data_IF_178113417791
#
_entry.id   IF_178113417791
#
_cell.length_a   1.000
_cell.length_b   1.000
_cell.length_c   1.000
_cell.angle_alpha   90.00
_cell.angle_beta   90.00
_cell.angle_gamma   90.00
#
_symmetry.space_group_name_H-M   'P 1'
#
loop_
_entity.id
_entity.type
_entity.pdbx_description
1 polymer ?
#
# COMPACT_ATOMS: atom_id res chain seq x y z
N UNK A 1 14.65 -12.80 12.49
CA UNK A 1 15.74 -12.31 13.75
C UNK A 1 15.06 -11.42 14.30
N UNK A 2 14.84 -11.60 15.46
CA UNK A 2 14.25 -10.81 16.62
C UNK A 2 15.07 -9.44 16.56
N UNK A 3 13.89 -8.55 16.13
CA UNK A 3 14.12 -7.09 16.17
C UNK A 3 14.88 -6.71 17.75
N UNK A 4 15.83 -6.69 18.30
CA UNK A 4 16.38 -6.22 20.13
C UNK A 4 15.31 -5.05 19.84
N UNK A 5 14.82 -5.20 21.12
CA UNK A 5 13.90 -4.16 21.41
C UNK A 5 15.21 -3.23 22.30
N UNK A 6 14.54 -1.49 21.88
CA UNK A 6 14.74 -0.64 23.33
C UNK A 6 16.28 -0.46 23.50
N UNK A 7 17.64 0.15 22.75
CA UNK A 7 17.93 0.76 22.21
C UNK A 7 17.96 1.75 21.18
N UNK A 8 17.60 2.79 21.19
CA UNK A 8 17.95 3.92 20.31
C UNK A 8 19.20 3.79 19.00
N UNK A 9 18.33 3.81 17.74
CA UNK A 9 19.89 3.67 16.38
C UNK A 9 21.02 5.33 17.01
N UNK A 10 21.98 4.71 16.76
CA UNK A 10 22.62 5.78 16.66
C UNK A 10 23.32 7.22 16.06
N UNK A 11 23.63 8.13 15.91
CA UNK A 11 24.06 9.49 15.49
C UNK A 11 25.67 9.37 15.22
N UNK A 12 25.92 9.48 13.79
CA UNK A 12 26.99 9.51 13.88
C UNK A 12 27.29 10.97 12.99
N UNK A 13 28.67 11.54 13.22
CA UNK A 13 29.04 12.88 13.10
C UNK A 13 30.76 12.91 12.29
N UNK A 14 30.49 13.56 11.54
CA UNK A 14 32.14 13.93 10.49
C UNK A 14 32.18 14.99 10.01
N UNK A 15 33.30 16.02 10.89
CA UNK A 15 32.96 17.26 10.79
C UNK A 15 33.96 18.31 11.47
N UNK A 16 34.49 19.28 10.86
CA UNK A 16 35.49 20.07 11.46
C UNK A 16 35.43 20.13 13.63
N UNK A 17 36.79 20.21 13.83
CA UNK A 17 36.74 20.41 15.32
C UNK A 17 35.52 20.85 16.28
N UNK A 18 35.10 21.96 15.98
CA UNK A 18 34.31 22.72 16.51
C UNK A 18 32.61 22.28 16.06
N UNK A 19 32.26 21.55 15.14
CA UNK A 19 31.35 21.02 14.90
C UNK A 19 30.88 19.94 15.43
N UNK A 20 31.79 18.73 15.61
CA UNK A 20 32.29 17.86 16.82
C UNK A 20 31.94 17.91 18.16
N UNK A 21 32.91 19.27 18.64
CA UNK A 21 32.94 19.79 19.97
C UNK A 21 30.94 20.15 20.18
N UNK A 22 30.32 20.80 19.20
CA UNK A 22 29.02 20.64 19.68
C UNK A 22 28.08 19.82 19.49
N UNK A 23 28.21 18.68 18.83
CA UNK A 23 27.13 17.55 18.94
C UNK A 23 27.71 16.87 20.12
N UNK A 24 28.95 16.36 20.15
CA UNK A 24 29.30 16.06 21.79
C UNK A 24 28.82 16.50 22.89
N UNK A 25 29.00 17.91 23.17
CA UNK A 25 28.20 18.77 23.74
C UNK A 25 26.46 17.89 23.72
N UNK A 26 25.69 18.07 22.62
CA UNK A 26 24.56 17.77 22.84
C UNK A 26 24.22 16.45 22.87
N UNK A 27 25.38 15.51 23.58
CA UNK A 27 25.58 13.90 23.75
C UNK A 27 25.16 12.48 22.47
N UNK A 28 25.84 13.12 21.72
CA UNK A 28 25.75 12.49 20.11
C UNK A 28 26.61 11.28 20.20
N UNK A 29 27.93 11.51 21.14
CA UNK A 29 28.70 11.09 21.36
C UNK A 29 28.97 9.73 21.51
N UNK A 30 29.47 8.34 21.73
CA UNK A 30 29.54 7.27 21.94
C UNK A 30 30.30 6.52 21.17
N UNK A 31 30.83 5.19 22.27
CA UNK A 31 32.03 4.44 21.91
C UNK A 31 31.35 3.05 21.46
N UNK A 32 31.72 2.46 20.54
CA UNK A 32 31.07 1.44 20.35
C UNK A 32 32.27 0.08 21.14
N UNK A 33 31.95 -1.55 21.67
CA UNK A 33 32.44 -2.20 22.39
C UNK A 33 34.08 -2.24 21.96
N UNK A 34 34.47 -2.00 20.41
CA UNK A 34 35.34 -2.09 19.62
C UNK A 34 36.58 -0.66 20.43
N UNK A 35 35.52 0.31 20.87
CA UNK A 35 35.92 1.48 20.99
C UNK A 35 36.34 2.57 19.81
N UNK A 36 35.72 2.11 19.18
CA UNK A 36 35.63 3.04 18.00
C UNK A 36 34.26 3.87 18.35
N UNK A 37 34.68 5.18 18.20
CA UNK A 37 33.53 6.78 18.01
C UNK A 37 32.81 6.68 17.04
N UNK A 38 31.29 6.74 17.17
CA UNK A 38 30.94 7.37 16.36
C UNK A 38 31.21 8.89 15.62
N UNK A 39 32.19 9.50 15.49
CA UNK A 39 32.53 10.80 15.33
C UNK A 39 33.82 10.84 14.66
N UNK A 40 34.20 11.78 13.90
CA UNK A 40 35.22 11.95 13.05
C UNK A 40 35.64 13.55 13.25
N UNK A 41 36.76 14.10 13.54
CA UNK A 41 37.36 15.37 13.69
C UNK A 41 38.17 15.46 12.46
N UNK A 42 37.55 16.23 11.12
CA UNK A 42 38.45 16.25 10.30
C UNK A 42 39.35 17.85 10.43
N UNK A 43 40.36 17.84 10.08
CA UNK A 43 41.27 19.24 10.29
C UNK A 43 42.11 18.67 8.77
N UNK A 44 42.90 19.80 8.46
CA UNK A 44 43.27 20.10 7.39
C UNK A 44 44.76 19.26 7.03
N UNK A 45 45.17 18.63 8.23
CA UNK A 45 45.84 17.72 8.55
C UNK A 45 45.21 16.01 7.83
N UNK A 46 43.84 15.74 8.32
CA UNK A 46 43.12 14.88 8.38
C UNK A 46 43.45 14.17 6.45
N UNK A 47 44.17 13.00 6.16
CA UNK A 47 44.45 11.79 4.70
C UNK A 47 42.69 12.08 4.41
N UNK A 48 42.48 12.28 2.99
CA UNK A 48 41.24 11.65 2.06
C UNK A 48 40.91 10.37 2.66
N UNK A 49 42.36 9.69 2.49
CA UNK A 49 41.84 7.78 3.26
C UNK A 49 40.60 7.91 4.17
N UNK A 50 41.34 8.76 5.24
CA UNK A 50 40.72 8.37 6.69
C UNK A 50 39.25 8.78 6.62
N UNK A 51 38.67 10.12 5.70
CA UNK A 51 37.50 10.61 5.97
C UNK A 51 37.00 9.31 5.32
N UNK A 52 37.32 8.61 4.09
CA UNK A 52 36.70 7.86 3.11
C UNK A 52 36.23 6.30 4.27
N UNK A 53 37.57 5.71 4.78
CA UNK A 53 37.28 4.81 5.78
C UNK A 53 35.89 4.52 7.08
N UNK A 54 36.47 6.05 7.11
CA UNK A 54 35.17 6.37 8.47
C UNK A 54 33.90 6.64 7.94
N UNK A 55 33.72 7.28 6.53
CA UNK A 55 31.96 6.70 6.23
C UNK A 55 31.80 5.55 5.69
N UNK A 56 32.56 5.09 5.33
CA UNK A 56 32.39 3.77 5.14
C UNK A 56 31.87 2.62 6.15
N UNK A 57 33.11 2.78 7.39
CA UNK A 57 32.83 2.33 8.47
C UNK A 57 31.46 2.65 8.83
N UNK A 58 30.60 3.94 9.13
CA UNK A 58 29.80 4.31 9.66
C UNK A 58 29.01 3.24 9.01
N UNK A 59 28.76 3.53 7.50
CA UNK A 59 27.69 3.18 6.52
C UNK A 59 27.46 1.76 6.11
N UNK A 60 28.03 1.11 7.09
CA UNK A 60 28.13 -0.64 6.88
C UNK A 60 27.71 -1.04 8.64
N UNK A 61 28.08 -0.18 9.84
CA UNK A 61 27.61 -0.07 10.72
C UNK A 61 25.79 -0.34 11.13
N UNK A 62 25.41 -1.16 11.37
CA UNK A 62 23.97 -1.38 11.84
C UNK A 62 23.24 -0.40 12.51
N UNK A 63 23.98 -0.47 13.63
CA UNK A 63 23.59 0.60 15.18
C UNK A 63 23.66 2.19 14.87
N UNK A 64 23.85 2.49 13.71
CA UNK A 64 23.98 4.07 12.81
C UNK A 64 22.49 3.86 12.21
N UNK A 65 21.71 5.20 12.71
CA UNK A 65 20.58 5.69 12.01
C UNK A 65 20.77 6.48 11.22
N UNK A 66 21.93 7.74 11.22
CA UNK A 66 21.97 9.17 10.17
C UNK A 66 23.33 9.31 10.84
N UNK A 67 24.06 9.93 9.47
CA UNK A 67 25.22 10.43 9.66
C UNK A 67 25.11 11.79 9.17
N UNK A 68 25.48 12.46 10.18
CA UNK A 68 25.63 14.04 9.82
C UNK A 68 27.34 14.20 9.07
N UNK A 69 27.34 15.23 8.22
CA UNK A 69 28.54 15.63 7.73
C UNK A 69 28.49 16.74 6.80
N UNK A 70 29.61 17.58 7.34
CA UNK A 70 29.68 18.82 7.13
C UNK A 70 30.04 18.68 5.53
N UNK A 71 29.09 20.04 4.47
CA UNK A 71 29.02 19.67 3.24
C UNK A 71 30.50 20.26 2.81
N UNK A 72 31.53 20.44 3.35
CA UNK A 72 32.90 20.77 2.95
C UNK A 72 33.16 19.60 2.93
N UNK A 73 33.25 18.70 3.83
CA UNK A 73 33.87 17.36 4.15
C UNK A 73 33.21 16.15 3.01
N UNK A 74 31.75 16.68 2.97
CA UNK A 74 30.98 15.55 1.70
C UNK A 74 31.60 15.86 0.63
N UNK A 75 31.85 16.85 0.01
CA UNK A 75 32.36 17.45 -1.17
C UNK A 75 33.87 16.98 -1.48
N UNK A 76 34.41 15.97 -0.94
CA UNK A 76 35.88 15.71 -0.72
C UNK A 76 35.34 14.05 -0.93
N UNK A 77 34.15 13.80 -0.38
CA UNK A 77 34.15 11.80 -0.51
C UNK A 77 32.79 11.71 -1.29
N UNK A 78 32.24 13.25 -2.23
CA UNK A 78 31.02 13.23 -3.08
C UNK A 78 30.36 11.83 -3.76
N UNK A 79 32.13 10.98 -4.07
CA UNK A 79 31.34 9.68 -5.12
C UNK A 79 30.97 8.65 -4.13
N UNK A 80 31.54 8.63 -2.91
CA UNK A 80 30.99 7.74 -1.84
C UNK A 80 29.86 8.32 -1.03
N UNK A 81 29.52 9.43 -0.88
CA UNK A 81 28.21 10.13 -0.87
C UNK A 81 27.04 9.44 -1.53
N UNK A 82 27.07 10.00 -2.59
CA UNK A 82 26.47 9.58 -4.08
C UNK A 82 26.50 7.96 -4.27
N UNK A 83 27.10 7.20 -3.98
CA UNK A 83 27.45 5.74 -4.26
C UNK A 83 26.10 5.21 -3.33
N UNK A 84 26.02 5.59 -1.65
CA UNK A 84 25.14 5.23 -0.88
C UNK A 84 23.48 5.28 -0.98
N UNK A 85 23.34 4.35 -1.78
CA UNK A 85 21.83 4.31 -1.81
C UNK A 85 21.00 3.60 -0.70
N UNK A 86 21.55 3.43 0.24
CA UNK A 86 20.48 2.69 1.04
C UNK A 86 19.89 3.93 1.98
N UNK A 87 19.02 3.10 2.22
CA UNK A 87 17.73 4.17 3.25
C UNK A 87 18.32 4.47 4.30
N UNK A 88 18.78 3.23 5.41
CA UNK A 88 19.73 3.03 6.33
C UNK A 88 21.20 2.98 6.23
N UNK A 89 22.13 3.97 7.02
CA UNK A 89 22.29 4.81 7.61
C UNK A 89 21.81 6.35 6.33
N UNK A 90 20.47 7.16 7.24
CA UNK A 90 20.31 8.22 6.51
C UNK A 90 21.65 9.31 6.12
N UNK A 91 22.17 9.77 5.11
CA UNK A 91 23.40 10.66 5.23
C UNK A 91 22.86 11.91 5.05
N UNK A 92 23.27 13.27 6.04
CA UNK A 92 22.30 14.34 6.22
C UNK A 92 24.07 15.82 6.00
N UNK A 93 23.31 16.57 4.78
CA UNK A 93 24.73 17.50 4.96
C UNK A 93 24.62 18.46 5.69
N UNK A 94 25.13 19.38 6.68
CA UNK A 94 25.47 19.99 7.73
C UNK A 94 26.29 21.30 7.03
N UNK A 95 25.89 22.77 7.27
CA UNK A 95 26.19 23.84 6.93
C UNK A 95 27.76 23.60 7.81
N UNK A 96 28.52 24.58 7.57
CA UNK A 96 29.76 25.12 8.62
C UNK A 96 29.68 26.39 9.18
N UNK A 97 29.32 26.60 10.72
CA UNK A 97 29.08 27.41 11.14
C UNK A 97 30.08 28.97 11.22
N UNK A 98 31.10 29.10 10.06
CA UNK A 98 31.79 29.67 10.03
C UNK A 98 31.69 30.54 8.48
N UNK A 99 30.45 31.05 9.14
CA UNK A 99 29.69 31.92 7.64
C UNK A 99 28.90 31.85 6.67
N UNK A 100 27.68 32.17 7.25
CA UNK A 100 26.54 32.16 6.33
C UNK A 100 26.80 32.83 5.10
N UNK A 101 27.06 31.60 3.62
CA UNK A 101 26.19 31.52 2.48
C UNK A 101 25.46 30.19 2.29
N UNK A 102 24.73 30.04 3.01
CA UNK A 102 23.47 29.15 2.68
C UNK A 102 23.69 29.52 1.20
N UNK A 103 23.78 27.90 0.53
CA UNK A 103 24.02 28.17 -1.24
C UNK A 103 22.15 28.12 -1.11
N UNK A 104 22.13 29.42 -1.94
CA UNK A 104 20.15 29.20 -2.19
C UNK A 104 20.09 28.17 -3.08
N UNK A 105 20.56 27.49 -3.64
CA UNK A 105 20.09 26.64 -4.67
C UNK A 105 20.75 25.33 -4.10
N UNK A 106 21.40 25.21 -2.72
CA UNK A 106 21.58 23.67 -2.24
C UNK A 106 20.13 23.13 -2.05
N UNK A 107 19.83 22.10 -2.70
CA UNK A 107 18.39 21.06 -3.06
C UNK A 107 18.43 20.17 -1.40
N UNK A 108 17.22 20.00 -1.66
CA UNK A 108 17.21 19.20 -0.09
C UNK A 108 17.43 18.05 -0.28
N UNK A 109 18.55 17.13 0.11
CA UNK A 109 19.18 16.21 0.00
C UNK A 109 18.28 15.03 -0.25
N UNK A 110 18.19 14.45 -1.31
CA UNK A 110 16.72 13.76 -1.52
C UNK A 110 17.52 11.89 -2.06
N UNK A 111 17.63 10.93 -1.29
CA UNK A 111 18.17 10.22 -1.37
C UNK A 111 17.79 9.66 -2.82
N UNK A 112 18.50 8.55 -3.67
CA UNK A 112 18.66 8.50 -5.07
C UNK A 112 17.43 7.42 -5.27
N UNK A 113 16.91 6.76 -4.38
CA UNK A 113 15.80 5.63 -3.95
C UNK A 113 14.45 6.39 -3.98
N UNK A 114 14.40 7.69 -3.42
CA UNK A 114 13.27 8.44 -3.15
C UNK A 114 13.10 9.11 -4.69
N UNK A 115 14.40 9.52 -5.08
CA UNK A 115 13.95 10.58 -6.25
C UNK A 115 13.88 9.72 -7.75
N UNK A 116 13.97 8.13 -7.27
CA UNK A 116 12.94 7.33 -8.68
C UNK A 116 11.89 6.88 -8.30
N UNK A 117 11.40 6.58 -6.80
CA UNK A 117 10.20 6.86 -6.22
C UNK A 117 8.89 7.82 -6.90
N UNK A 118 9.86 9.40 -6.30
CA UNK A 118 9.11 10.55 -6.92
C UNK A 118 8.93 10.57 -8.47
N UNK A 119 9.94 10.27 -9.10
CA UNK A 119 9.72 9.75 -10.47
C UNK A 119 8.91 9.46 -10.74
N UNK A 120 8.82 8.79 -10.62
CA UNK A 120 7.46 7.11 -11.06
C UNK A 120 6.37 7.35 -10.74
N UNK A 121 5.93 8.00 -9.65
CA UNK A 121 4.89 8.75 -8.79
C UNK A 121 4.11 10.86 -9.66
N UNK A 122 5.29 10.55 -10.26
CA UNK A 122 5.10 12.43 -11.12
C UNK A 122 4.59 11.54 -12.77
N UNK A 123 5.07 10.58 -13.34
CA UNK A 123 5.13 9.86 -14.72
C UNK A 123 3.85 9.00 -14.09
N UNK A 124 3.26 8.47 -13.17
CA UNK A 124 2.19 7.96 -13.07
C UNK A 124 0.95 8.82 -13.36
N UNK A 125 1.15 10.07 -12.25
CA UNK A 125 -0.10 11.03 -12.57
C UNK A 125 0.09 11.61 -13.90
N UNK A 126 0.99 12.00 -14.45
CA UNK A 126 0.87 12.41 -16.44
C UNK A 126 0.12 11.51 -17.18
N UNK A 127 0.25 10.05 -16.80
CA UNK A 127 -0.67 9.04 -17.67
C UNK A 127 -1.95 8.66 -17.31
N UNK A 128 -2.50 9.55 -15.98
CA UNK A 128 -4.08 9.32 -15.71
C UNK A 128 -4.35 10.88 -16.74
N UNK A 129 -3.65 12.26 -16.88
CA UNK A 129 -4.18 12.82 -17.50
C UNK A 129 -4.94 12.63 -19.16
N UNK A 130 -5.97 13.25 -19.19
CA UNK A 130 -7.65 12.72 -19.91
C UNK A 130 -6.86 13.30 -21.54
N UNK A 131 -5.46 13.90 -21.67
CA UNK A 131 -4.85 14.44 -22.97
C UNK A 131 -4.31 13.22 -23.63
N UNK A 132 -4.96 12.73 -25.14
CA UNK A 132 -4.59 11.54 -25.36
C UNK A 132 -3.12 11.00 -25.77
N UNK A 133 -2.43 12.42 -25.88
CA UNK A 133 -1.10 12.38 -26.30
C UNK A 133 -0.26 12.54 -25.15
N UNK A 134 -0.35 13.09 -24.32
CA UNK A 134 0.19 13.04 -23.23
C UNK A 134 0.17 11.79 -22.59
N UNK A 135 -0.89 11.04 -22.45
CA UNK A 135 -1.07 9.83 -21.86
C UNK A 135 -0.13 8.72 -21.92
N UNK A 136 -0.16 8.68 -23.33
CA UNK A 136 0.72 7.61 -24.17
C UNK A 136 2.15 7.77 -24.17
N UNK A 137 2.77 8.71 -23.84
CA UNK A 137 4.24 9.29 -23.51
C UNK A 137 4.54 9.37 -22.24
N UNK A 138 3.68 9.41 -21.35
CA UNK A 138 3.62 9.13 -20.05
C UNK A 138 3.75 6.91 -19.98
N UNK A 139 3.11 6.51 -20.64
CA UNK A 139 3.24 4.98 -20.30
C UNK A 139 3.83 4.43 -20.86
N UNK A 140 5.28 4.93 -22.23
CA UNK A 140 6.01 4.46 -22.64
C UNK A 140 7.46 4.75 -21.99
N UNK A 141 7.32 6.12 -21.13
CA UNK A 141 7.98 6.52 -20.34
C UNK A 141 8.23 5.16 -18.52
N UNK A 142 6.99 5.29 -18.49
CA UNK A 142 7.07 3.76 -17.33
C UNK A 142 7.34 2.42 -18.20
N UNK A 143 7.37 2.09 -19.11
CA UNK A 143 8.20 1.13 -19.67
C UNK A 143 9.20 1.06 -20.04
N UNK A 144 10.05 2.02 -20.48
CA UNK A 144 11.14 2.28 -20.53
C UNK A 144 11.90 3.00 -18.80
N UNK A 145 11.31 3.15 -17.47
CA UNK A 145 12.00 3.25 -16.44
C UNK A 145 11.97 1.64 -15.96
N UNK A 146 11.30 0.63 -16.53
CA UNK A 146 10.81 -0.61 -15.79
C UNK A 146 11.98 -1.35 -16.49
N UNK A 147 12.10 -0.74 -18.24
CA UNK A 147 13.28 -1.92 -18.79
C UNK A 147 14.62 -1.76 -18.42
N UNK A 148 15.00 -0.13 -17.91
CA UNK A 148 15.71 0.13 -17.93
C UNK A 148 16.38 -0.10 -16.22
N UNK A 149 15.65 -0.14 -15.50
CA UNK A 149 16.19 0.24 -14.34
C UNK A 149 16.95 -0.80 -13.63
N UNK A 150 18.09 -0.31 -12.76
CA UNK A 150 18.87 -0.87 -11.94
C UNK A 150 18.63 -1.61 -10.85
N UNK A 151 17.42 -1.21 -10.40
CA UNK A 151 16.62 -1.90 -9.10
C UNK A 151 15.74 -2.91 -9.50
N UNK A 152 16.00 -4.00 -8.86
CA UNK A 152 15.01 -5.06 -9.19
C UNK A 152 13.16 -4.95 -8.75
N UNK A 153 13.43 -3.47 -8.01
CA UNK A 153 11.73 -3.63 -7.32
C UNK A 153 10.93 -2.57 -8.18
N UNK A 154 11.32 -1.67 -9.22
CA UNK A 154 10.60 -0.85 -10.09
C UNK A 154 9.37 -1.29 -11.04
N UNK A 155 9.61 -2.28 -11.41
CA UNK A 155 8.38 -2.57 -11.98
C UNK A 155 7.45 -2.65 -10.63
N UNK A 156 7.60 -3.63 -9.72
CA UNK A 156 6.53 -3.42 -8.42
C UNK A 156 5.91 -2.05 -8.00
N UNK A 157 6.69 -0.88 -7.79
CA UNK A 157 6.33 0.59 -7.62
C UNK A 157 5.72 1.35 -8.46
N UNK A 158 6.16 0.99 -9.57
CA UNK A 158 5.22 1.21 -10.63
C UNK A 158 3.50 0.68 -10.70
N UNK A 159 3.30 -0.78 -10.04
CA UNK A 159 2.33 -1.08 -9.45
C UNK A 159 1.45 -0.21 -8.58
N UNK A 160 2.14 -0.41 -7.29
CA UNK A 160 1.92 0.77 -6.32
C UNK A 160 1.20 2.12 -6.81
N UNK A 161 2.00 2.52 -7.53
CA UNK A 161 1.77 3.85 -8.09
C UNK A 161 1.02 4.18 -8.98
N UNK A 162 0.05 3.19 -9.84
CA UNK A 162 -0.97 3.06 -10.18
C UNK A 162 -2.32 2.87 -9.32
N UNK A 163 -2.39 2.33 -8.01
CA UNK A 163 -3.42 2.32 -7.42
C UNK A 163 -3.77 3.57 -6.49
N UNK A 164 -2.49 3.94 -6.07
CA UNK A 164 -2.40 5.05 -5.51
C UNK A 164 -3.28 6.11 -6.02
N UNK A 165 -2.45 6.35 -7.25
CA UNK A 165 -3.26 7.29 -8.60
C UNK A 165 -4.13 6.94 -8.80
N UNK A 166 -4.88 5.92 -8.74
CA UNK A 166 -6.57 5.60 -9.16
C UNK A 166 -7.59 6.30 -8.32
N UNK A 167 -6.75 6.25 -6.57
CA UNK A 167 -7.65 6.78 -5.74
C UNK A 167 -7.50 8.73 -5.62
N UNK A 168 -7.18 9.29 -6.53
CA UNK A 168 -6.88 10.78 -6.80
C UNK A 168 -8.38 11.61 -6.56
N UNK A 169 -9.23 10.56 -7.95
CA UNK A 169 -9.84 11.36 -8.58
C UNK A 169 -10.73 10.49 -8.69
N UNK A 170 -12.26 10.25 -9.43
CA UNK A 170 -13.01 9.47 -9.24
C UNK A 170 -12.83 9.33 -11.16
N UNK A 171 -13.13 7.93 -11.64
CA UNK A 171 -13.09 7.68 -13.03
C UNK A 171 -11.47 6.95 -13.25
N UNK A 172 -10.62 7.37 -12.21
CA UNK A 172 -9.17 7.13 -12.58
C UNK A 172 -8.67 5.37 -11.86
N UNK A 173 -9.46 4.60 -11.68
CA UNK A 173 -9.87 3.67 -11.45
C UNK A 173 -9.91 2.42 -12.91
N UNK A 174 -10.46 2.90 -13.89
CA UNK A 174 -10.55 2.53 -15.09
C UNK A 174 -9.56 2.57 -15.78
N UNK A 175 -9.03 3.92 -15.76
CA UNK A 175 -7.50 4.49 -16.49
C UNK A 175 -6.67 3.53 -15.73
N UNK A 176 -6.50 3.55 -14.63
CA UNK A 176 -5.44 2.89 -13.84
C UNK A 176 -5.16 1.32 -14.65
N UNK A 177 -6.77 0.37 -14.64
CA UNK A 177 -6.58 -0.99 -15.07
C UNK A 177 -6.01 -1.19 -16.82
N UNK A 178 -6.41 0.13 -17.39
CA UNK A 178 -5.96 0.25 -18.69
C UNK A 178 -4.55 0.57 -18.84
N UNK A 179 -4.04 1.67 -18.14
CA UNK A 179 -2.65 1.32 -17.77
C UNK A 179 -1.67 0.07 -17.51
N UNK A 180 -2.31 -0.59 -16.70
CA UNK A 180 -2.05 -1.82 -16.47
C UNK A 180 -1.53 -2.87 -17.45
N UNK A 181 -2.90 -2.97 -18.24
CA UNK A 181 -2.95 -4.15 -19.24
C UNK A 181 -2.18 -3.16 -20.20
N UNK A 182 -1.68 -2.45 -20.44
CA UNK A 182 -0.90 -1.70 -21.15
C UNK A 182 0.43 -2.44 -21.03
N UNK A 183 1.07 -1.66 -19.69
CA UNK A 183 2.11 -1.98 -19.67
C UNK A 183 2.54 -3.43 -19.26
N UNK A 184 1.74 -4.67 -19.14
CA UNK A 184 1.72 -6.01 -19.10
C UNK A 184 1.75 -6.82 -20.45
N UNK A 185 1.41 -6.30 -21.36
CA UNK A 185 1.59 -6.48 -22.83
C UNK A 185 3.32 -6.18 -23.57
N UNK A 186 4.15 -4.99 -22.82
CA UNK A 186 5.34 -4.27 -22.93
C UNK A 186 6.38 -4.72 -22.09
N UNK A 187 5.89 -5.50 -21.20
CA UNK A 187 7.38 -5.90 -20.06
C UNK A 187 7.47 -7.18 -20.17
N UNK A 188 8.87 -7.69 -19.60
CA UNK A 188 8.76 -9.39 -19.54
C UNK A 188 8.09 -10.22 -18.55
N UNK A 189 7.70 -11.51 -18.59
CA UNK A 189 7.28 -12.20 -17.46
C UNK A 189 7.47 -11.54 -15.88
N UNK A 190 8.87 -12.02 -15.48
CA UNK A 190 9.52 -11.78 -14.61
C UNK A 190 9.09 -10.31 -13.88
N UNK A 191 9.15 -9.36 -14.91
CA UNK A 191 8.86 -7.79 -14.29
C UNK A 191 6.95 -7.77 -14.48
N UNK A 192 6.30 -8.10 -15.20
CA UNK A 192 5.01 -8.39 -15.29
C UNK A 192 4.50 -8.99 -13.70
N UNK A 193 5.28 -10.01 -13.32
CA UNK A 193 4.90 -10.73 -12.02
C UNK A 193 5.38 -9.26 -10.48
N UNK A 194 6.01 -8.77 -11.07
CA UNK A 194 6.91 -7.59 -9.70
C UNK A 194 5.19 -6.54 -10.19
N UNK A 195 5.30 -6.18 -11.23
CA UNK A 195 3.91 -5.06 -11.72
C UNK A 195 2.82 -5.15 -10.56
N UNK A 196 2.34 -6.85 -10.82
CA UNK A 196 1.05 -6.83 -10.32
C UNK A 196 1.06 -7.60 -8.68
N UNK A 197 2.19 -8.02 -8.04
CA UNK A 197 2.43 -8.08 -6.61
C UNK A 197 2.54 -7.00 -6.63
N UNK A 198 2.51 -5.31 -6.44
CA UNK A 198 2.71 -4.51 -6.22
C UNK A 198 1.42 -3.46 -6.68
N UNK A 199 0.96 -3.96 -7.68
CA UNK A 199 -0.51 -3.48 -7.68
C UNK A 199 -1.70 -4.12 -6.84
N UNK A 200 -1.76 -5.18 -6.53
CA UNK A 200 -2.03 -6.52 -5.57
C UNK A 200 -2.05 -5.56 -4.19
N UNK A 201 -0.49 -5.65 -3.63
CA UNK A 201 -0.10 -5.43 -2.38
C UNK A 201 -0.42 -4.01 -2.13
N UNK A 202 -0.92 -3.14 -2.74
CA UNK A 202 -1.07 -1.70 -2.78
C UNK A 202 -2.70 -1.51 -2.80
N UNK A 203 -3.17 -2.69 -3.26
CA UNK A 203 -4.92 -2.55 -3.52
C UNK A 203 -5.71 -3.12 -2.27
N UNK A 204 -4.63 -3.99 -1.25
CA UNK A 204 -4.72 -5.02 -0.05
C UNK A 204 -4.82 -3.46 1.07
N UNK A 205 -3.31 -2.73 1.21
CA UNK A 205 -3.36 -1.52 2.18
C UNK A 205 -4.88 -1.24 2.00
N UNK A 206 -4.57 -0.20 0.67
CA UNK A 206 -6.05 0.49 1.04
C UNK A 206 -7.14 -0.04 1.18
N UNK A 207 -7.68 -1.38 0.97
CA UNK A 207 -8.25 -2.22 1.54
C UNK A 207 -8.40 -2.68 3.20
N UNK A 208 -7.46 -2.48 3.76
CA UNK A 208 -7.20 -2.80 5.13
C UNK A 208 -7.68 -0.89 5.92
N UNK A 209 -6.99 -0.25 4.95
CA UNK A 209 -6.75 1.20 5.69
C UNK A 209 -8.90 1.90 5.94
N UNK A 210 -9.29 1.45 4.84
CA UNK A 210 -10.66 1.72 4.96
C UNK A 210 -11.03 0.93 5.75
N UNK A 211 -11.15 -0.33 5.88
CA UNK A 211 -11.63 -1.05 6.79
C UNK A 211 -11.20 -0.43 8.43
N UNK A 212 -9.89 0.04 8.45
CA UNK A 212 -9.60 0.28 10.14
C UNK A 212 -11.02 1.42 10.45
N UNK A 213 -11.38 1.37 11.81
CA UNK A 213 -12.15 1.65 12.87
C UNK A 213 -12.39 2.88 12.68
N UNK A 214 -11.31 4.32 12.06
CA UNK A 214 -11.71 5.45 11.56
C UNK A 214 -12.33 5.53 10.67
N UNK A 215 -12.02 5.05 9.25
CA UNK A 215 -12.34 5.35 8.48
C UNK A 215 -14.12 4.98 8.25
N UNK A 216 -14.54 3.77 9.00
CA UNK A 216 -15.68 3.33 8.50
C UNK A 216 -16.55 4.23 9.47
N UNK A 217 -16.33 4.80 10.27
CA UNK A 217 -17.00 5.80 11.35
C UNK A 217 -17.05 7.04 10.82
N UNK A 218 -16.25 7.63 10.21
CA UNK A 218 -16.65 8.86 9.17
C UNK A 218 -17.34 8.77 7.89
N UNK A 219 -17.81 7.88 7.85
CA UNK A 219 -19.36 7.26 6.75
C UNK A 219 -20.56 7.56 7.98
N UNK A 220 -20.36 7.51 8.77
CA UNK A 220 -21.34 7.96 10.04
C UNK A 220 -21.68 9.19 9.95
N UNK A 221 -21.10 10.12 9.39
CA UNK A 221 -20.71 11.66 9.54
C UNK A 221 -20.96 12.09 8.42
N UNK A 222 -22.03 13.07 8.54
CA UNK A 222 -22.21 13.79 7.08
C UNK A 222 -21.68 15.24 7.13
N UNK A 223 -20.31 14.69 7.08
CA UNK A 223 -18.99 15.52 6.88
C UNK A 223 -18.54 15.47 5.08
N UNK A 224 -17.42 16.58 4.92
CA UNK A 224 -17.10 16.10 3.34
C UNK A 224 -15.97 15.11 3.25
N UNK A 225 -15.47 14.81 4.58
CA UNK A 225 -14.70 13.39 4.05
C UNK A 225 -15.51 12.60 4.33
N UNK A 226 -17.48 12.58 4.70
CA UNK A 226 -17.27 10.85 4.19
C UNK A 226 -17.75 10.77 3.01
N UNK A 227 -17.72 11.72 1.96
CA UNK A 227 -18.52 12.36 0.49
C UNK A 227 -16.81 11.68 -0.14
N UNK A 228 -15.50 12.20 0.29
CA UNK A 228 -14.16 11.08 -0.05
C UNK A 228 -14.58 9.72 0.11
N UNK A 229 -14.92 9.56 1.26
CA UNK A 229 -14.75 7.95 1.72
C UNK A 229 -15.45 7.45 0.63
N UNK A 230 -16.83 7.74 0.46
CA UNK A 230 -18.05 6.92 -0.19
C UNK A 230 -16.74 7.08 -1.98
N UNK A 231 -16.61 8.03 -2.15
CA UNK A 231 -16.17 8.02 -3.50
C UNK A 231 -14.76 7.04 -3.74
N UNK A 232 -13.94 6.87 -2.18
CA UNK A 232 -12.89 6.03 -2.12
C UNK A 232 -13.31 4.75 -2.50
N UNK A 233 -14.25 4.77 -1.56
CA UNK A 233 -14.64 2.64 -1.26
C UNK A 233 -15.09 2.18 -2.96
N UNK A 234 -16.16 3.21 -3.67
CA UNK A 234 -16.54 2.62 -4.60
C UNK A 234 -15.04 2.44 -5.96
N UNK A 235 -14.55 3.57 -6.04
CA UNK A 235 -13.28 3.60 -6.67
C UNK A 235 -13.05 1.83 -6.34
N UNK A 236 -12.73 1.55 -5.11
CA UNK A 236 -11.86 0.35 -4.68
C UNK A 236 -12.72 -0.92 -4.94
N UNK A 237 -14.10 -0.50 -4.71
CA UNK A 237 -14.82 -1.94 -5.52
C UNK A 237 -14.60 -2.53 -6.63
N UNK A 238 -14.64 -0.98 -7.45
CA UNK A 238 -14.34 -1.58 -8.74
C UNK A 238 -12.99 -1.71 -9.14
N UNK A 239 -12.11 -1.84 -8.90
CA UNK A 239 -10.89 -2.25 -9.13
C UNK A 239 -10.38 -3.45 -8.58
N UNK A 240 -11.27 -3.54 -7.04
CA UNK A 240 -10.94 -5.56 -6.98
C UNK A 240 -11.88 -6.07 -7.60
N UNK A 241 -13.11 -5.65 -7.99
CA UNK A 241 -14.42 -6.19 -9.52
C UNK A 241 -13.79 -6.53 -9.50
N UNK A 242 -12.79 -5.77 -10.98
CA UNK A 242 -12.01 -5.61 -12.31
C UNK A 242 -10.64 -6.30 -11.63
N UNK A 243 -9.86 -6.49 -11.14
CA UNK A 243 -8.95 -7.45 -10.57
C UNK A 243 -8.73 -8.48 -10.48
N UNK A 244 -10.09 -9.24 -9.96
CA UNK A 244 -10.93 -10.52 -10.03
C UNK A 244 -10.85 -10.93 -11.54
N UNK A 245 -11.08 -10.49 -12.61
CA UNK A 245 -11.75 -10.18 -13.72
C UNK A 245 -10.44 -10.28 -15.01
N UNK A 246 -10.03 -9.30 -14.50
CA UNK A 246 -9.47 -8.65 -15.40
C UNK A 246 -7.43 -9.24 -15.41
N UNK A 247 -7.07 -9.41 -14.55
CA UNK A 247 -6.20 -9.88 -13.95
C UNK A 247 -5.69 -11.42 -14.45
N UNK A 248 -6.26 -11.69 -14.69
CA UNK A 248 -6.27 -13.09 -15.45
C UNK A 248 -5.50 -13.96 -16.50
N UNK A 249 -3.92 -14.19 -15.85
CA UNK A 249 -2.96 -14.55 -17.26
C UNK A 249 -3.58 -15.19 -17.92
N UNK A 250 -3.36 -15.04 -19.29
CA UNK A 250 -4.14 -15.59 -20.71
C UNK A 250 -3.19 -16.99 -20.47
N UNK A 251 -4.40 -17.91 -19.97
CA UNK A 251 -4.01 -19.49 -19.69
C UNK A 251 -3.56 -20.21 -18.23
N UNK A 252 -3.93 -19.11 -17.28
CA UNK A 252 -4.14 -19.45 -16.12
C UNK A 252 -5.74 -19.38 -15.72
N UNK A 253 -6.09 -20.80 -15.43
CA UNK A 253 -7.77 -20.13 -15.23
C UNK A 253 -8.02 -19.63 -13.16
N UNK A 254 -6.77 -19.32 -13.03
CA UNK A 254 -6.43 -19.38 -11.02
C UNK A 254 -6.92 -18.07 -10.92
N UNK A 255 -8.10 -17.64 -9.91
CA UNK A 255 -8.19 -16.58 -10.32
C UNK A 255 -7.45 -15.53 -8.81
N UNK A 256 -7.07 -14.77 -8.69
CA UNK A 256 -6.06 -13.83 -7.55
C UNK A 256 -7.03 -13.68 -6.38
N UNK A 257 -6.18 -14.59 -5.46
CA UNK A 257 -6.93 -14.97 -4.25
C UNK A 257 -7.22 -13.45 -3.43
N UNK A 258 -6.02 -12.76 -3.34
CA UNK A 258 -6.06 -11.25 -2.43
C UNK A 258 -7.10 -10.30 -2.83
N UNK A 259 -7.52 -10.05 -4.09
CA UNK A 259 -8.59 -9.50 -4.47
C UNK A 259 -10.05 -9.88 -3.91
N UNK A 260 -10.00 -11.29 -3.80
CA UNK A 260 -11.65 -12.37 -3.68
C UNK A 260 -11.50 -12.01 -1.63
N UNK A 261 -10.31 -11.96 -1.58
CA UNK A 261 -10.25 -11.72 0.30
C UNK A 261 -10.36 -10.28 0.66
N UNK A 262 -10.28 -9.44 0.01
CA UNK A 262 -10.30 -7.98 -0.09
C UNK A 262 -11.75 -8.06 0.03
N UNK A 263 -12.45 -7.92 -1.40
CA UNK A 263 -14.46 -7.89 -1.16
C UNK A 263 -15.09 -8.53 0.18
N UNK A 264 -14.32 -9.91 0.38
CA UNK A 264 -14.79 -10.26 1.78
C UNK A 264 -14.75 -9.53 2.97
N UNK A 265 -13.83 -9.00 3.02
CA UNK A 265 -13.13 -8.11 4.48
C UNK A 265 -14.12 -6.98 4.50
N UNK A 266 -13.96 -6.18 3.00
CA UNK A 266 -15.09 -4.79 3.08
C UNK A 266 -16.02 -5.25 3.12
N UNK A 267 -16.95 -6.34 2.69
CA UNK A 267 -17.96 -6.41 2.94
C UNK A 267 -18.63 -6.96 4.18
N UNK A 268 -17.97 -7.31 5.24
CA UNK A 268 -18.01 -7.63 6.18
C UNK A 268 -17.69 -6.77 7.41
N UNK A 269 -16.90 -6.04 6.79
CA UNK A 269 -16.50 -4.40 8.02
C UNK A 269 -17.93 -3.78 7.72
N UNK A 270 -18.29 -3.02 6.24
CA UNK A 270 -19.69 -2.49 5.61
C UNK A 270 -21.02 -3.04 6.74
N UNK A 271 -21.50 -4.32 6.76
CA UNK A 271 -22.28 -4.95 7.46
C UNK A 271 -22.06 -4.81 8.90
N UNK A 272 -21.00 -5.06 9.63
CA UNK A 272 -20.96 -4.56 10.70
C UNK A 272 -21.51 -2.96 10.74
N UNK A 273 -20.92 -1.88 10.44
CA UNK A 273 -21.15 -0.84 10.89
C UNK A 273 -22.06 -0.23 10.63
N UNK A 274 -23.01 -1.36 9.38
CA UNK A 274 -24.41 -0.59 9.22
C UNK A 274 -25.10 -1.08 10.25
N UNK A 275 -24.90 -2.60 10.70
CA UNK A 275 -25.34 -2.95 12.12
C UNK A 275 -25.45 -1.99 13.48
N UNK A 276 -24.22 -1.45 14.01
CA UNK A 276 -23.87 -0.88 14.93
C UNK A 276 -24.83 0.45 15.04
N UNK A 277 -24.64 1.37 13.26
CA UNK A 277 -25.63 2.52 13.03
C UNK A 277 -26.95 2.32 13.41
N UNK A 278 -27.53 1.46 12.68
CA UNK A 278 -28.98 1.15 12.68
C UNK A 278 -29.16 0.48 14.53
N UNK A 279 -28.15 0.39 15.28
CA UNK A 279 -28.55 -0.20 16.52
C UNK A 279 -28.86 1.39 17.43
N UNK A 280 -27.50 2.21 17.07
CA UNK A 280 -27.67 3.35 18.00
C UNK A 280 -28.55 4.30 17.53
N UNK A 281 -29.35 4.52 16.25
CA UNK A 281 -30.26 5.46 15.24
C UNK A 281 -31.60 5.24 15.62
N UNK A 282 -32.32 4.43 16.63
CA UNK A 282 -33.48 3.47 16.77
C UNK A 282 -34.44 5.02 17.04
N UNK A 283 -34.29 6.18 16.98
CA UNK A 283 -35.56 7.15 17.01
C UNK A 283 -35.43 8.19 15.44
N UNK A 284 -34.61 7.64 14.42
CA UNK A 284 -35.20 8.46 13.63
C UNK A 284 -34.81 7.58 11.89
N UNK A 285 -35.81 7.53 11.24
CA UNK A 285 -35.40 6.74 9.72
C UNK A 285 -34.78 6.98 8.79
N UNK A 286 -34.90 8.58 8.74
CA UNK A 286 -34.83 9.29 7.29
C UNK A 286 -33.37 10.33 7.44
N UNK A 287 -32.35 9.42 8.00
CA UNK A 287 -31.02 10.27 7.51
C UNK A 287 -30.63 9.75 6.40
N UNK A 288 -29.95 10.82 5.91
CA UNK A 288 -29.33 10.99 4.65
C UNK A 288 -28.19 10.02 4.35
N UNK A 289 -27.50 9.67 5.51
CA UNK A 289 -26.43 8.55 6.21
C UNK A 289 -27.33 6.90 5.87
N UNK A 290 -28.20 6.65 6.11
CA UNK A 290 -28.84 5.56 5.76
C UNK A 290 -28.93 5.28 4.59
N UNK A 291 -29.17 6.16 3.67
CA UNK A 291 -29.66 5.78 1.93
C UNK A 291 -27.96 5.64 1.22
N UNK A 292 -27.35 6.71 1.96
CA UNK A 292 -25.45 6.09 1.59
C UNK A 292 -24.96 5.40 1.86
N UNK A 293 -25.50 4.52 3.33
CA UNK A 293 -24.95 2.97 3.65
C UNK A 293 -25.22 2.19 2.47
N UNK A 294 -26.60 2.14 2.34
CA UNK A 294 -27.61 1.54 1.36
C UNK A 294 -27.07 1.03 0.30
N UNK A 295 -26.83 2.43 -0.50
CA UNK A 295 -26.46 2.49 -1.78
C UNK A 295 -24.58 1.69 -1.97
N UNK A 296 -23.66 2.08 -1.13
CA UNK A 296 -22.68 1.42 -1.03
C UNK A 296 -22.62 -0.06 -0.64
N UNK A 297 -23.33 -0.64 0.28
CA UNK A 297 -24.20 -1.99 0.49
C UNK A 297 -24.85 -2.76 -0.93
N UNK A 298 -25.32 -1.86 -1.51
CA UNK A 298 -25.94 -2.57 -2.47
C UNK A 298 -24.61 -2.83 -3.47
N UNK A 299 -24.12 -1.96 -3.78
CA UNK A 299 -22.49 -2.08 -4.59
C UNK A 299 -21.74 -3.45 -3.88
N UNK A 300 -21.64 -3.32 -2.45
CA UNK A 300 -20.66 -4.24 -1.77
C UNK A 300 -21.32 -5.99 -2.35
N UNK A 301 -22.81 -5.93 -2.11
CA UNK A 301 -23.47 -7.06 -2.45
C UNK A 301 -23.58 -7.42 -3.56
N UNK A 302 -23.55 -7.11 -4.96
CA UNK A 302 -23.56 -7.02 -5.90
C UNK A 302 -22.24 -7.89 -6.41
N UNK A 303 -20.97 -6.82 -5.88
CA UNK A 303 -19.43 -7.10 -6.06
C UNK A 303 -19.34 -8.73 -5.16
N UNK A 304 -19.85 -9.24 -4.60
CA UNK A 304 -19.96 -9.87 -3.69
C UNK A 304 -20.28 -11.57 -4.49
N UNK A 305 -21.67 -11.21 -5.20
CA UNK A 305 -22.92 -12.34 -5.97
C UNK A 305 -21.72 -12.64 -6.96
N UNK A 306 -21.20 -11.45 -8.07
CA UNK A 306 -20.51 -11.59 -9.23
C UNK A 306 -19.18 -12.74 -8.40
N UNK A 307 -18.49 -12.07 -7.67
CA UNK A 307 -17.49 -12.76 -7.01
C UNK A 307 -17.74 -14.35 -6.72
N UNK A 308 -18.72 -14.37 -5.54
CA UNK A 308 -18.72 -15.99 -5.48
C UNK A 308 -18.88 -17.46 -6.01
N UNK A 309 -19.02 -17.46 -7.10
CA UNK A 309 -18.69 -18.31 -7.92
C UNK A 309 -17.02 -19.10 -7.78
N UNK A 310 -16.64 -17.51 -7.94
CA UNK A 310 -14.65 -17.93 -8.28
C UNK A 310 -13.93 -17.99 -7.13
N UNK A 311 -14.89 -17.63 -5.73
CA UNK A 311 -14.45 -17.65 -4.33
C UNK A 311 -14.64 -19.31 -4.27
N UNK A 312 -15.60 -20.07 -4.72
CA UNK A 312 -15.83 -21.49 -4.07
C UNK A 312 -15.16 -22.13 -5.72
N UNK A 313 -15.10 -21.96 -6.65
CA UNK A 313 -14.05 -22.24 -7.21
C UNK A 313 -12.55 -22.73 -6.51
N UNK A 314 -11.84 -21.41 -6.11
CA UNK A 314 -10.78 -21.37 -5.25
C UNK A 314 -10.63 -22.27 -4.20
N UNK A 315 -11.84 -22.34 -3.41
CA UNK A 315 -12.16 -23.40 -1.96
C UNK A 315 -12.07 -25.09 -2.63
N UNK A 316 -13.01 -24.93 -3.88
CA UNK A 316 -12.71 -26.09 -4.21
C UNK A 316 -11.69 -26.91 -4.62
N UNK A 317 -10.50 -25.92 -5.61
CA UNK A 317 -9.16 -26.08 -5.42
C UNK A 317 -8.41 -26.28 -4.60
N UNK A 318 -8.60 -25.96 -3.44
CA UNK A 318 -7.67 -25.79 -1.96
C UNK A 318 -7.77 -27.06 -1.20
N UNK A 319 -6.68 -28.16 -1.28
CA UNK A 319 -6.40 -29.51 -0.57
C UNK A 319 -7.54 -29.03 0.86
N UNK A 320 -7.76 -27.85 1.01
CA UNK A 320 -8.26 -27.63 3.26
C UNK A 320 -10.06 -27.74 2.97
N UNK A 321 -10.41 -28.49 2.12
CA UNK A 321 -12.24 -28.35 2.30
C UNK A 321 -12.35 -30.21 1.71
N UNK A 322 -13.09 -30.74 2.63
CA UNK A 322 -13.34 -31.99 3.25
C UNK A 322 -14.58 -32.47 1.21
N UNK A 323 -13.82 -33.25 0.88
CA UNK A 323 -14.83 -33.81 -0.63
C UNK A 323 -15.68 -33.76 -0.63
N UNK A 324 -16.67 -34.24 0.12
CA UNK A 324 -18.16 -34.30 0.75
C UNK A 324 -18.48 -32.80 1.20
N UNK A 325 -18.05 -32.02 1.40
CA UNK A 325 -19.39 -30.91 1.21
C UNK A 325 -19.92 -30.02 -0.06
N UNK A 326 -21.25 -30.90 0.05
CA UNK A 326 -21.87 -30.34 -1.26
C UNK A 326 -22.18 -28.96 -1.75
N UNK A 327 -21.06 -28.47 -2.78
CA UNK A 327 -22.00 -27.11 -3.08
C UNK A 327 -22.27 -25.91 -2.06
N UNK A 328 -21.39 -25.02 -1.93
CA UNK A 328 -21.96 -23.78 -1.44
C UNK A 328 -23.16 -22.94 -1.96
N UNK A 329 -23.63 -23.10 -3.18
CA UNK A 329 -24.43 -23.05 -4.14
C UNK A 329 -25.79 -23.75 -3.10
N UNK A 330 -26.05 -24.57 -2.24
CA UNK A 330 -27.23 -24.75 -1.76
C UNK A 330 -28.05 -24.22 -1.09
N UNK A 331 -27.27 -23.10 -0.57
CA UNK A 331 -27.86 -22.23 0.06
C UNK A 331 -29.04 -21.16 -1.04
N UNK A 332 -30.15 -21.83 -0.65
CA UNK A 332 -31.26 -21.38 -1.56
C UNK A 332 -31.93 -19.82 -1.17
N UNK A 333 -31.08 -18.89 -0.36
CA UNK A 333 -30.80 -17.55 0.02
C UNK A 333 -30.65 -16.82 -1.04
N UNK A 334 -29.99 -17.33 -2.04
CA UNK A 334 -29.31 -16.20 -2.95
C UNK A 334 -29.18 -16.55 -4.56
N UNK A 335 -30.58 -17.07 -4.91
CA UNK A 335 -30.99 -17.25 -5.98
C UNK A 335 -32.43 -16.44 -5.71
N UNK A 336 -33.06 -15.88 -6.91
CA UNK A 336 -33.93 -14.97 -7.07
C UNK A 336 -35.24 -16.04 -6.99
N UNK A 337 -36.15 -16.00 -6.15
CA UNK A 337 -37.41 -17.08 -6.20
C UNK A 337 -38.07 -17.13 -7.62
N UNK A 338 -38.14 -18.01 -7.92
CA UNK A 338 -38.79 -18.31 -9.06
C UNK A 338 -39.94 -18.56 -8.92
N UNK A 339 -40.36 -19.16 -8.02
CA UNK A 339 -41.94 -19.64 -7.63
C UNK A 339 -42.03 -19.75 -6.52
N UNK A 340 -43.11 -18.95 -5.74
CA UNK A 340 -43.49 -18.98 -4.52
C UNK A 340 -44.07 -20.20 -3.63
N UNK A 341 -44.09 -21.28 -4.42
CA UNK A 341 -45.64 -22.49 -3.81
C UNK A 341 -44.11 -23.86 -3.16
N UNK A 342 -42.91 -23.93 -3.43
CA UNK A 342 -42.23 -25.18 -3.01
C UNK A 342 -41.54 -24.76 -1.63
N UNK A 343 -42.04 -23.30 -1.46
CA UNK A 343 -41.88 -22.78 0.49
C UNK A 343 -42.88 -23.32 1.58
N UNK A 344 -43.78 -23.45 0.96
CA UNK A 344 -44.82 -23.75 1.69
C UNK A 344 -45.08 -25.43 1.88
N UNK A 345 -44.03 -26.31 1.61
CA UNK A 345 -44.89 -27.76 1.52
C UNK A 345 -43.55 -28.25 2.93
N UNK A 346 -42.68 -27.68 3.10
CA UNK A 346 -41.88 -27.98 4.06
C UNK A 346 -41.68 -27.88 5.91
N UNK A 347 -42.34 -28.58 6.42
CA UNK A 347 -42.72 -28.61 8.11
C UNK A 347 -41.45 -28.69 9.32
N UNK A 348 -40.89 -28.50 8.66
CA UNK A 348 -39.31 -27.70 9.17
C UNK A 348 -39.13 -26.41 9.65
N UNK A 349 -39.90 -25.80 8.74
CA UNK A 349 -39.16 -24.30 8.71
C UNK A 349 -40.61 -23.75 9.28
N UNK A 350 -40.66 -23.59 10.27
CA UNK A 350 -41.93 -22.37 11.10
C UNK A 350 -41.27 -21.10 10.94
N UNK A 351 -42.22 -20.57 10.06
CA UNK A 351 -41.89 -19.21 10.23
C UNK A 351 -40.64 -18.07 9.96
N UNK A 352 -41.02 -17.54 8.92
CA UNK A 352 -40.02 -16.12 8.29
C UNK A 352 -38.66 -15.81 8.74
N UNK A 353 -37.51 -16.66 8.46
CA UNK A 353 -35.92 -16.53 8.70
C UNK A 353 -35.55 -15.46 7.37
N UNK A 354 -36.26 -14.47 7.34
CA UNK A 354 -35.24 -12.97 6.33
C UNK A 354 -34.03 -13.33 6.55
N UNK A 355 -32.82 -13.61 5.83
CA UNK A 355 -31.76 -13.43 5.87
C UNK A 355 -31.68 -11.93 6.84
N UNK A 356 -30.90 -12.15 7.99
CA UNK A 356 -30.72 -10.70 8.60
C UNK A 356 -29.52 -10.34 8.06
N UNK A 357 -28.55 -9.01 8.43
CA UNK A 357 -27.46 -8.78 7.59
C UNK A 357 -26.50 -9.35 8.56
N UNK A 358 -26.60 -9.46 9.96
CA UNK A 358 -25.78 -10.30 11.19
C UNK A 358 -25.44 -11.95 10.40
N UNK A 359 -26.34 -12.85 9.67
CA UNK A 359 -25.75 -14.07 9.22
C UNK A 359 -24.62 -13.69 7.72
N UNK A 360 -25.36 -12.88 7.25
CA UNK A 360 -24.42 -12.48 5.87
C UNK A 360 -22.60 -12.33 6.30
N UNK A 361 -22.65 -11.19 7.95
CA UNK A 361 -20.98 -11.14 8.58
C UNK A 361 -21.08 -11.93 9.05
N UNK A 362 -21.66 -13.21 9.26
CA UNK A 362 -20.80 -14.29 9.95
C UNK A 362 -20.88 -15.20 8.85
N UNK A 363 -21.00 -15.51 7.71
CA UNK A 363 -21.00 -16.19 6.78
C UNK A 363 -19.29 -15.68 6.27
N UNK A 364 -19.36 -14.74 5.94
CA UNK A 364 -18.34 -13.78 5.64
C UNK A 364 -16.85 -14.07 6.11
N UNK A 365 -17.18 -14.55 7.67
CA UNK A 365 -16.01 -14.25 9.09
C UNK A 365 -16.04 -15.93 8.87
N UNK A 366 -16.95 -16.88 8.41
CA UNK A 366 -16.50 -17.99 8.33
C UNK A 366 -15.58 -18.31 6.92
N UNK A 367 -15.72 -17.70 6.31
CA UNK A 367 -15.07 -17.54 4.62
C UNK A 367 -13.63 -17.38 5.12
N UNK A 368 -13.48 -16.01 5.62
CA UNK A 368 -11.89 -15.76 5.84
C UNK A 368 -11.37 -16.71 7.13
N UNK A 369 -11.83 -17.65 7.58
CA UNK A 369 -11.34 -18.16 8.87
C UNK A 369 -10.75 -19.77 8.18
N UNK A 370 -12.12 -19.78 7.00
CA UNK A 370 -11.74 -21.03 6.18
C UNK A 370 -10.02 -20.68 5.76
N UNK A 371 -10.32 -19.30 4.82
CA UNK A 371 -8.81 -19.03 4.38
C UNK A 371 -7.49 -18.44 4.92
N UNK A 372 -7.59 -18.73 6.46
CA UNK A 372 -7.08 -18.33 7.42
C UNK A 372 -6.30 -16.96 7.42
N UNK A 373 -7.12 -15.82 6.94
CA UNK A 373 -7.02 -14.42 7.50
C UNK A 373 -7.68 -13.90 8.51
#
# INVERSE_FOLDING_TARGET
MAISSARGRLIAVIGDEDTITGFLLGGIGELDIERRPNYLAVTKDTPLTDIEDAFKSFTSREDIAIILIVQNVADLIRHLVDAHTSPIPAVLEIPIMSGLQINADAEEYVPQVVKVENNIKDITLEAFDSNTKTSEGAIRKLEQIIQTASTPKTAYHVGEALIRAAFIKSGNATTALKVFKELQSSVSEAQCDLLENGFLDELHAQTIQIVSEEGLKEVANNTDSSKKFILFSAELIHLISQSITNLQKSGSDVTPLFPCIDICIISGAALRTQLETTRRNSSSPDSKAMINWGNLIDAFISSLGQTLPKINALLQLSDYVPSSSSSWISTSCLREPTSLSVLKSNPGIRKSETLKVEHLALLLDEVLYLLKF
#
